data_IF_564255673357
#
_entry.id   IF_564255673357
#
_cell.length_a   1.000
_cell.length_b   1.000
_cell.length_c   1.000
_cell.angle_alpha   90.00
_cell.angle_beta   90.00
_cell.angle_gamma   90.00
#
_symmetry.space_group_name_H-M   'P 1'
#
loop_
_entity.id
_entity.type
_entity.pdbx_description
1 polymer ?
#
# COMPACT_ATOMS: atom_id res chain seq x y z
N UNK A 1 -30.45 0.55 3.15
CA UNK A 1 -29.34 0.07 1.93
C UNK A 1 -27.99 0.69 1.87
N UNK A 2 -27.54 2.00 2.77
CA UNK A 2 -26.37 2.46 2.90
C UNK A 2 -25.85 0.96 3.52
N UNK A 3 -25.75 0.54 4.97
CA UNK A 3 -25.15 0.02 5.31
C UNK A 3 -24.39 -1.06 4.20
N UNK A 4 -25.30 -1.76 3.92
CA UNK A 4 -24.34 -3.22 2.80
C UNK A 4 -23.54 -2.50 2.21
N UNK A 5 -23.39 -1.44 1.50
CA UNK A 5 -22.48 -0.55 0.86
C UNK A 5 -20.92 -0.86 1.25
N UNK A 6 -21.59 -0.03 2.59
CA UNK A 6 -20.22 -0.05 3.69
C UNK A 6 -19.47 -0.88 4.13
N UNK A 7 -20.17 -1.70 4.36
CA UNK A 7 -19.43 -3.64 4.48
C UNK A 7 -19.21 -4.18 3.55
N UNK A 8 -19.14 -3.67 2.46
CA UNK A 8 -18.88 -4.53 1.51
C UNK A 8 -17.41 -3.24 1.29
N UNK A 9 -18.03 -2.15 1.30
CA UNK A 9 -16.15 -1.43 1.10
C UNK A 9 -15.06 -1.44 1.96
N UNK A 10 -15.47 -2.09 3.63
CA UNK A 10 -14.50 -2.24 4.35
C UNK A 10 -13.83 -3.83 4.26
N UNK A 11 -14.72 -4.58 3.44
CA UNK A 11 -14.39 -5.95 3.42
C UNK A 11 -13.25 -5.80 2.23
N UNK A 12 -13.31 -5.02 1.01
CA UNK A 12 -12.61 -4.88 -0.03
C UNK A 12 -11.57 -4.14 0.26
N UNK A 13 -11.51 -3.03 1.32
CA UNK A 13 -10.44 -2.73 1.77
C UNK A 13 -9.63 -3.81 2.11
N UNK A 14 -9.72 -4.48 3.50
CA UNK A 14 -9.25 -5.41 3.96
C UNK A 14 -8.65 -6.64 3.04
N UNK A 15 -9.72 -6.95 2.18
CA UNK A 15 -9.22 -8.08 0.69
C UNK A 15 -7.98 -7.15 0.33
N UNK A 16 -7.69 -6.02 -0.05
CA UNK A 16 -6.93 -5.00 -0.73
C UNK A 16 -5.42 -4.78 -0.31
N UNK A 17 -5.70 -4.60 1.08
CA UNK A 17 -4.42 -4.99 2.48
C UNK A 17 -3.61 -6.32 2.59
N UNK A 18 -5.04 -7.08 2.48
CA UNK A 18 -3.91 -8.54 2.10
C UNK A 18 -3.15 -9.07 1.11
N UNK A 19 -4.28 -8.34 -0.27
CA UNK A 19 -3.24 -9.00 -1.77
C UNK A 19 -2.24 -8.24 -1.53
N UNK A 20 -2.25 -7.18 -1.40
CA UNK A 20 -0.87 -5.90 -1.02
C UNK A 20 -0.02 -6.92 -0.32
N UNK A 21 -0.58 -7.11 0.40
CA UNK A 21 0.78 -8.11 1.69
C UNK A 21 1.36 -9.56 0.93
N UNK A 22 0.08 -10.23 0.50
CA UNK A 22 0.50 -11.22 -0.47
C UNK A 22 1.70 -10.90 -1.48
N UNK A 23 1.48 -9.82 -2.49
CA UNK A 23 2.12 -9.59 -3.85
C UNK A 23 3.31 -8.91 -3.41
N UNK A 24 4.07 -8.50 -2.00
CA UNK A 24 4.91 -7.72 -1.39
C UNK A 24 5.88 -9.51 -1.11
N UNK A 25 4.92 -10.43 -0.79
CA UNK A 25 5.64 -11.40 0.03
C UNK A 25 6.44 -12.75 -1.68
N UNK A 26 4.99 -12.44 -2.38
CA UNK A 26 5.33 -13.53 -3.56
C UNK A 26 6.59 -12.81 -4.65
N UNK A 27 6.56 -11.89 -4.65
CA UNK A 27 7.70 -11.00 -6.15
C UNK A 27 8.97 -10.58 -4.67
N UNK A 28 8.83 -11.07 -3.88
CA UNK A 28 9.84 -10.78 -2.77
C UNK A 28 10.50 -10.12 -2.69
N UNK A 29 9.77 -8.69 -3.16
CA UNK A 29 10.15 -7.89 -3.44
C UNK A 29 11.73 -7.75 -2.78
N UNK A 30 12.93 -7.54 -3.37
CA UNK A 30 14.13 -7.75 -3.25
C UNK A 30 14.54 -6.70 -2.84
N UNK A 31 14.79 -6.21 -1.35
CA UNK A 31 15.51 -5.13 -1.22
C UNK A 31 17.03 -5.13 -2.19
N UNK A 32 16.93 -3.91 -3.36
CA UNK A 32 18.41 -3.73 -3.46
C UNK A 32 19.19 -3.41 -2.82
N UNK A 33 20.38 -3.62 -3.32
CA UNK A 33 21.63 -3.88 -1.84
C UNK A 33 21.18 -1.75 -1.53
N UNK A 34 21.23 -1.18 -0.61
CA UNK A 34 21.09 -0.09 0.36
C UNK A 34 19.71 0.66 0.35
N UNK A 35 18.63 -0.31 -0.32
CA UNK A 35 16.89 -0.36 0.27
C UNK A 35 16.86 -0.79 1.69
N UNK A 36 15.98 -0.29 2.50
CA UNK A 36 15.24 -0.52 3.63
C UNK A 36 14.93 -1.95 3.55
N UNK A 37 15.26 -2.82 4.12
CA UNK A 37 14.62 -4.62 4.01
C UNK A 37 13.21 -4.82 4.38
N UNK A 38 12.42 -5.30 3.82
CA UNK A 38 11.14 -5.18 3.97
C UNK A 38 11.31 -6.95 3.82
N UNK A 39 10.86 -6.68 5.75
CA UNK A 39 10.63 -7.71 6.17
C UNK A 39 9.99 -8.92 6.80
N UNK A 40 9.34 -9.80 6.24
CA UNK A 40 7.82 -10.48 6.98
C UNK A 40 7.79 -10.45 8.19
N UNK A 41 8.83 -10.52 8.84
CA UNK A 41 9.10 -10.60 10.35
C UNK A 41 8.60 -9.04 11.17
N UNK A 42 8.13 -7.86 10.47
CA UNK A 42 7.85 -6.68 10.59
C UNK A 42 6.42 -7.11 11.41
N UNK A 43 6.28 -6.11 11.99
CA UNK A 43 4.52 -6.53 12.76
C UNK A 43 3.84 -6.18 11.56
N UNK A 44 3.69 -5.79 10.78
CA UNK A 44 3.28 -5.11 9.57
C UNK A 44 2.39 -6.22 8.58
N UNK A 45 3.11 -7.35 8.56
CA UNK A 45 2.43 -8.58 7.96
C UNK A 45 1.51 -9.31 8.90
N UNK A 46 1.53 -9.78 9.90
CA UNK A 46 0.59 -9.94 10.78
C UNK A 46 -0.60 -9.13 11.13
N UNK A 47 -0.45 -7.70 11.20
CA UNK A 47 -1.57 -7.01 11.38
C UNK A 47 -2.66 -7.18 9.95
N UNK A 48 -1.86 -7.67 9.20
CA UNK A 48 -2.72 -7.58 7.40
C UNK A 48 -3.36 -9.11 7.08
N UNK A 49 -2.80 -10.57 8.09
CA UNK A 49 -3.04 -11.38 7.51
C UNK A 49 -3.56 -12.05 8.59
N UNK A 50 -4.10 -11.69 10.20
CA UNK A 50 -4.53 -11.81 11.23
C UNK A 50 -5.95 -11.35 11.10
N UNK A 51 -7.14 -12.49 11.04
CA UNK A 51 -8.28 -12.22 11.12
C UNK A 51 -8.64 -11.76 12.21
N UNK A 52 -8.15 -11.71 13.35
CA UNK A 52 -8.39 -11.14 14.50
C UNK A 52 -7.68 -9.42 14.89
N UNK A 53 -6.79 -8.93 13.82
CA UNK A 53 -6.46 -7.67 13.72
C UNK A 53 -7.29 -6.41 13.77
N UNK A 54 -7.00 -5.41 14.70
CA UNK A 54 -8.25 -4.29 14.18
C UNK A 54 -8.08 -3.45 12.85
N UNK A 55 -8.70 -3.04 12.47
CA UNK A 55 -8.94 -2.01 11.08
C UNK A 55 -7.78 -0.72 11.02
N UNK A 56 -7.49 -0.75 12.70
CA UNK A 56 -6.31 0.56 13.57
C UNK A 56 -5.28 -0.08 13.20
N UNK A 57 -4.90 -1.64 13.30
CA UNK A 57 -3.65 -2.21 12.97
C UNK A 57 -3.11 -2.69 11.47
N UNK A 58 -4.10 -2.86 10.59
CA UNK A 58 -4.69 -2.60 9.51
C UNK A 58 -4.05 -1.46 8.83
N UNK A 59 -4.87 -0.42 9.36
CA UNK A 59 -4.32 0.76 8.80
C UNK A 59 -2.66 1.65 8.87
N UNK A 60 -2.30 1.12 10.27
CA UNK A 60 -1.12 1.22 10.63
C UNK A 60 -0.12 0.58 9.77
N UNK A 61 -0.58 -0.66 9.50
CA UNK A 61 0.46 -1.66 8.87
C UNK A 61 0.53 -1.05 7.08
N UNK A 62 -0.85 -0.96 6.26
CA UNK A 62 -0.96 0.09 5.39
C UNK A 62 -0.22 1.06 5.06
N UNK A 63 -0.19 2.32 5.60
CA UNK A 63 0.92 3.07 5.99
C UNK A 63 2.06 3.37 5.63
N UNK A 64 2.66 1.85 6.79
CA UNK A 64 4.26 1.50 6.44
C UNK A 64 4.47 0.86 5.49
N UNK A 65 3.59 0.19 4.96
CA UNK A 65 3.56 -0.24 3.44
C UNK A 65 3.97 0.43 2.36
N UNK A 66 2.61 1.89 2.32
CA UNK A 66 3.02 3.01 2.00
C UNK A 66 4.63 3.42 1.30
N UNK A 67 4.68 3.73 2.37
CA UNK A 67 6.42 4.62 2.97
C UNK A 67 6.85 3.58 1.87
N UNK A 68 7.44 2.28 2.78
CA UNK A 68 8.38 1.42 1.58
C UNK A 68 8.34 1.50 0.65
N UNK A 69 6.97 0.99 0.23
CA UNK A 69 6.90 1.32 -1.38
C UNK A 69 7.38 2.42 -2.00
N UNK A 70 7.23 3.60 -1.29
CA UNK A 70 7.62 4.76 -2.22
C UNK A 70 8.65 5.28 -2.18
N UNK A 71 9.80 4.45 -1.38
CA UNK A 71 11.32 4.71 -1.67
C UNK A 71 11.92 3.44 -2.52
N UNK A 72 11.10 2.36 -2.45
CA UNK A 72 11.39 1.04 -3.97
C UNK A 72 11.05 1.92 -5.03
N UNK A 73 10.15 2.57 -5.27
CA UNK A 73 9.97 3.59 -6.70
C UNK A 73 10.85 4.01 -7.14
N UNK A 74 11.27 5.60 -5.68
CA UNK A 74 12.04 6.27 -6.05
C UNK A 74 13.79 5.17 -6.35
N UNK A 75 14.14 4.38 -5.61
CA UNK A 75 15.33 3.64 -6.29
C UNK A 75 15.19 3.21 -7.36
N UNK A 76 14.05 2.08 -7.62
CA UNK A 76 14.05 1.73 -8.97
C UNK A 76 13.63 3.07 -10.48
N UNK A 77 13.49 4.10 -10.09
CA UNK A 77 13.43 5.02 -10.91
C UNK A 77 14.62 5.56 -11.26
N UNK A 78 15.40 5.58 -10.44
CA UNK A 78 16.61 6.29 -9.99
C UNK A 78 18.01 5.47 -10.94
N UNK A 79 17.59 4.41 -10.75
CA UNK A 79 18.57 3.06 -11.44
C UNK A 79 18.05 2.94 -12.91
N UNK A 80 16.69 2.99 -13.25
CA UNK A 80 16.39 3.33 -14.84
C UNK A 80 16.77 4.11 -15.47
N UNK A 81 16.74 5.23 -14.48
CA UNK A 81 17.12 6.79 -14.92
C UNK A 81 19.06 6.66 -15.14
N UNK A 82 19.45 6.09 -14.74
CA UNK A 82 20.82 6.09 -14.80
C UNK A 82 21.58 5.00 -15.56
N UNK A 83 20.77 4.07 -15.98
CA UNK A 83 21.18 2.58 -16.82
C UNK A 83 20.82 3.15 -18.06
N UNK A 84 19.62 4.24 -18.52
CA UNK A 84 19.28 4.45 -19.59
C UNK A 84 19.95 5.77 -20.29
N UNK A 85 21.03 6.48 -19.43
CA UNK A 85 22.38 7.35 -20.08
C UNK A 85 21.29 8.34 -20.84
N UNK A 86 21.22 9.60 -20.54
CA UNK A 86 20.78 11.14 -21.38
C UNK A 86 19.90 10.83 -22.25
N UNK A 87 18.70 10.81 -21.80
CA UNK A 87 17.13 10.81 -22.29
C UNK A 87 17.16 12.08 -23.36
N UNK A 88 17.89 12.24 -24.17
CA UNK A 88 17.34 12.91 -25.15
C UNK A 88 16.63 13.09 -26.16
N UNK A 89 16.91 11.60 -26.51
CA UNK A 89 15.97 11.40 -27.97
C UNK A 89 15.02 9.96 -28.14
N UNK A 90 14.55 9.83 -26.85
CA UNK A 90 13.24 8.82 -26.86
C UNK A 90 12.27 9.45 -27.26
N UNK A 91 11.08 8.57 -28.20
CA UNK A 91 9.73 9.13 -28.32
C UNK A 91 9.17 8.87 -27.04
N UNK A 92 8.71 10.18 -26.94
CA UNK A 92 7.81 10.45 -25.37
C UNK A 92 6.70 9.31 -25.18
N UNK A 93 6.08 9.03 -26.15
CA UNK A 93 4.42 8.13 -26.30
C UNK A 93 5.39 6.54 -25.77
N UNK A 94 6.69 6.44 -26.11
CA UNK A 94 7.53 4.86 -25.81
C UNK A 94 7.34 5.45 -24.29
N UNK A 95 7.93 6.04 -23.35
CA UNK A 95 8.17 6.55 -22.17
C UNK A 95 6.58 6.04 -21.11
N UNK A 96 5.50 6.32 -21.71
CA UNK A 96 4.33 5.13 -21.23
C UNK A 96 4.12 4.19 -21.03
N UNK A 97 4.90 3.32 -21.79
CA UNK A 97 4.92 1.51 -21.49
C UNK A 97 6.22 0.94 -21.18
N UNK A 98 7.22 2.37 -21.30
CA UNK A 98 8.44 1.23 -21.09
C UNK A 98 8.60 1.52 -19.28
N UNK A 99 7.68 0.60 -18.77
CA UNK A 99 8.48 0.34 -16.77
C UNK A 99 8.98 -1.16 -17.17
N UNK A 100 10.20 -1.12 -15.89
CA UNK A 100 10.28 -2.04 -15.33
C UNK A 100 9.14 -2.88 -15.04
N UNK A 101 9.42 -4.34 -15.20
CA UNK A 101 8.34 -5.53 -14.73
C UNK A 101 8.33 -5.38 -13.11
N UNK A 102 9.24 -4.63 -12.56
CA UNK A 102 9.45 -3.95 -10.53
C UNK A 102 8.74 -3.07 -10.91
N UNK A 103 8.61 -1.77 -11.58
CA UNK A 103 7.75 -0.48 -11.39
C UNK A 103 6.84 -0.76 -12.09
N UNK A 104 6.19 -2.20 -12.74
CA UNK A 104 4.68 -2.18 -12.90
C UNK A 104 4.14 -2.88 -11.82
N UNK A 105 5.09 -3.54 -10.66
CA UNK A 105 4.36 -4.35 -9.35
C UNK A 105 4.34 -3.30 -8.34
N UNK A 106 5.25 -2.20 -8.59
CA UNK A 106 5.31 -1.25 -7.09
C UNK A 106 4.29 -0.25 -7.49
N UNK A 107 3.80 -0.01 -9.36
CA UNK A 107 2.51 0.81 -8.97
C UNK A 107 1.48 -0.11 -8.67
N UNK A 108 1.54 -1.05 -9.21
CA UNK A 108 -0.11 -1.90 -8.52
C UNK A 108 0.02 -1.66 -6.79
N UNK A 109 1.03 -2.46 -6.51
CA UNK A 109 1.24 -2.24 -4.79
C UNK A 109 0.56 -1.07 -4.21
N UNK A 110 1.10 0.09 -4.78
CA UNK A 110 0.68 1.86 -4.71
C UNK A 110 -0.76 1.65 -4.58
N UNK A 111 -1.38 1.36 -6.14
CA UNK A 111 -2.51 1.67 -5.68
C UNK A 111 -3.64 0.94 -4.74
N UNK A 112 -3.14 -0.73 -5.06
CA UNK A 112 -4.04 -1.12 -3.73
C UNK A 112 -4.06 -0.86 -2.11
N UNK A 113 -2.62 -0.53 -2.40
CA UNK A 113 -2.42 0.40 -0.83
C UNK A 113 -3.11 1.65 -0.42
N UNK A 114 -3.37 2.40 -1.27
CA UNK A 114 -3.71 3.86 -1.22
C UNK A 114 -4.89 3.98 -1.52
N UNK A 115 -5.90 2.09 -2.07
CA UNK A 115 -7.03 2.08 -1.75
C UNK A 115 -7.32 1.85 -0.57
N UNK A 116 -6.98 0.71 0.09
CA UNK A 116 -7.15 0.32 1.29
C UNK A 116 -7.05 1.35 2.40
N UNK A 117 -6.12 2.05 2.26
CA UNK A 117 -5.72 2.91 3.71
C UNK A 117 -6.75 3.95 3.42
N UNK A 118 -7.68 4.86 2.22
CA UNK A 118 -8.43 5.60 2.11
C UNK A 118 -9.68 5.08 2.81
N UNK A 119 -10.04 3.85 2.66
CA UNK A 119 -11.22 2.95 3.41
C UNK A 119 -11.36 2.90 4.19
N UNK A 120 -9.60 2.26 5.33
CA UNK A 120 -9.19 2.37 6.57
C UNK A 120 -9.72 3.41 7.26
N UNK A 121 -8.77 4.49 6.99
CA UNK A 121 -8.94 5.82 7.61
C UNK A 121 -10.32 6.44 7.47
N UNK A 122 -11.38 6.03 6.45
CA UNK A 122 -12.77 6.47 6.59
C UNK A 122 -13.33 6.09 7.50
N UNK A 123 -13.28 4.85 7.98
CA UNK A 123 -13.87 3.82 9.26
C UNK A 123 -13.38 3.78 10.59
N UNK A 124 -11.98 4.58 10.40
CA UNK A 124 -11.45 4.71 11.96
C UNK A 124 -11.72 5.99 12.43
N UNK A 125 -12.01 7.01 11.33
CA UNK A 125 -12.17 8.19 11.71
C UNK A 125 -13.71 8.70 12.15
N UNK A 126 -14.61 7.58 11.78
CA UNK A 126 -16.52 7.48 12.02
C UNK A 126 -16.30 7.08 13.75
N UNK A 127 -15.56 5.79 13.81
CA UNK A 127 -15.57 5.22 14.95
C UNK A 127 -15.04 5.77 16.30
N UNK A 128 -13.73 7.07 15.80
CA UNK A 128 -13.49 7.92 16.60
C UNK A 128 -14.57 9.27 17.26
N UNK A 129 -15.50 9.38 16.01
CA UNK A 129 -16.07 10.60 16.26
C UNK A 129 -17.18 9.65 16.87
N UNK A 130 -17.82 8.82 16.38
CA UNK A 130 -18.93 8.07 17.36
C UNK A 130 -18.39 7.76 18.90
N UNK A 131 -17.42 7.63 19.30
CA UNK A 131 -16.91 7.32 20.72
C UNK A 131 -17.07 8.86 21.30
N UNK A 132 -16.81 9.90 20.39
CA UNK A 132 -16.21 11.53 21.11
C UNK A 132 -17.94 11.53 21.58
N UNK A 133 -18.68 11.35 20.88
CA UNK A 133 -20.28 11.74 20.79
C UNK A 133 -21.00 11.24 21.90
N UNK A 134 -20.32 10.05 22.01
CA UNK A 134 -20.94 9.37 23.20
C UNK A 134 -20.41 9.29 24.43
N UNK A 135 -19.08 10.20 24.46
CA UNK A 135 -18.53 10.63 25.89
C UNK A 135 -19.42 12.14 26.44
N UNK A 136 -19.79 12.66 25.15
CA UNK A 136 -20.35 13.91 25.64
C UNK A 136 -21.62 13.80 25.96
N UNK A 137 -21.94 12.82 26.35
CA UNK A 137 -23.61 12.46 26.42
C UNK A 137 -23.64 11.44 28.04
N UNK A 138 -22.93 11.20 28.76
CA UNK A 138 -22.88 10.90 29.88
C UNK A 138 -22.01 11.64 30.60
#
# INVERSE_FOLDING_TARGET
MIDATKANDLEKARDMTLRATQWLNVNQLRVRPSGPPFSWRITTYMATVDPAATDEERLVASRRMLKALEVHARQERWEYDSAQGSYRDRDPLVREWETTERDAVLETLDKLLRASTKSLETECRKKFIGKAVAVRHL
#
